data_IF_839179316978
#
_entry.id   IF_839179316978
#
_cell.length_a   1.000
_cell.length_b   1.000
_cell.length_c   1.000
_cell.angle_alpha   90.00
_cell.angle_beta   90.00
_cell.angle_gamma   90.00
#
_symmetry.space_group_name_H-M   'P 1'
#
loop_
_entity.id
_entity.type
_entity.pdbx_description
1 polymer ?
#
# COMPACT_ATOMS: atom_id res chain seq x y z
N UNK A 1 20.84 -11.19 28.58
CA UNK A 1 21.13 -10.28 28.28
C UNK A 1 21.55 -9.61 26.94
N UNK A 2 20.85 -8.84 26.27
CA UNK A 2 21.43 -8.17 24.80
C UNK A 2 22.87 -7.19 25.03
N UNK A 3 23.92 -7.64 24.30
CA UNK A 3 25.12 -6.85 24.17
C UNK A 3 24.79 -5.25 23.65
N UNK A 4 24.29 -4.42 23.80
CA UNK A 4 24.24 -3.11 23.40
C UNK A 4 25.03 -2.71 22.41
N UNK A 5 26.04 -2.87 23.24
CA UNK A 5 27.86 -2.57 22.40
C UNK A 5 28.30 -3.36 21.24
N UNK A 6 27.83 -4.29 21.01
CA UNK A 6 27.51 -5.46 19.79
C UNK A 6 26.47 -5.38 19.31
N UNK A 7 25.43 -4.35 19.32
CA UNK A 7 24.36 -4.61 18.50
C UNK A 7 24.64 -3.03 18.15
N UNK A 8 25.05 -1.80 18.13
CA UNK A 8 25.53 -0.58 18.14
C UNK A 8 26.66 -0.60 16.45
N UNK A 9 27.49 -1.95 17.14
CA UNK A 9 28.60 -1.83 16.17
C UNK A 9 27.57 -2.67 14.72
N UNK A 10 26.97 -3.60 14.68
CA UNK A 10 26.25 -3.95 13.92
C UNK A 10 25.79 -3.61 13.17
N UNK A 11 24.88 -2.08 13.93
CA UNK A 11 23.73 -1.50 13.57
C UNK A 11 24.93 -0.41 12.37
N UNK A 12 25.42 -0.25 12.61
CA UNK A 12 26.45 0.83 12.19
C UNK A 12 27.17 0.24 11.12
N UNK A 13 27.53 -0.96 10.77
CA UNK A 13 28.04 -1.71 9.54
C UNK A 13 26.94 -2.04 9.08
N UNK A 14 25.92 -2.03 9.36
CA UNK A 14 24.92 -2.50 8.25
C UNK A 14 24.23 -1.20 7.56
N UNK A 15 24.21 0.04 8.56
CA UNK A 15 24.12 1.34 7.76
C UNK A 15 25.71 2.20 6.81
N UNK A 16 26.37 1.81 6.82
CA UNK A 16 27.45 1.56 6.15
C UNK A 16 27.44 0.84 5.05
N UNK A 17 26.81 -0.37 5.11
CA UNK A 17 26.53 -1.35 4.04
C UNK A 17 25.48 -1.17 3.34
N UNK A 18 23.97 -0.39 3.92
CA UNK A 18 23.48 0.47 3.07
C UNK A 18 23.40 1.50 1.95
N UNK A 19 24.47 2.47 2.44
CA UNK A 19 24.77 3.55 1.68
C UNK A 19 25.69 3.03 0.91
N UNK A 20 26.72 2.23 1.12
CA UNK A 20 27.50 1.27 -0.22
C UNK A 20 26.06 0.88 -1.79
N UNK A 21 25.31 -0.04 -1.04
CA UNK A 21 24.49 -0.95 -1.30
C UNK A 21 23.71 0.17 -2.64
N UNK A 22 22.70 1.44 -1.94
CA UNK A 22 22.33 2.37 -2.70
C UNK A 22 22.76 3.62 -2.76
N UNK A 23 23.44 3.62 -3.32
CA UNK A 23 23.72 5.31 -3.68
C UNK A 23 22.60 5.82 -4.91
N UNK A 24 21.97 5.41 -5.58
CA UNK A 24 21.00 5.61 -6.71
C UNK A 24 19.94 6.11 -5.95
N UNK A 25 19.43 5.30 -5.01
CA UNK A 25 18.07 5.22 -4.28
C UNK A 25 18.40 6.39 -3.46
N UNK A 26 19.94 6.67 -2.60
CA UNK A 26 19.73 7.99 -1.98
C UNK A 26 20.01 9.47 -2.62
N UNK A 27 20.51 9.07 -4.14
CA UNK A 27 20.04 10.36 -5.21
C UNK A 27 19.00 10.85 -5.32
N UNK A 28 17.94 9.87 -5.53
CA UNK A 28 16.62 9.47 -5.89
C UNK A 28 16.24 10.42 -4.48
N UNK A 29 16.22 10.11 -3.80
CA UNK A 29 15.47 10.75 -2.38
C UNK A 29 15.93 11.85 -2.35
N UNK A 30 16.99 12.32 -2.15
CA UNK A 30 17.65 13.68 -2.01
C UNK A 30 16.66 14.44 -3.09
N UNK A 31 16.93 14.22 -4.23
CA UNK A 31 16.00 15.12 -5.42
C UNK A 31 14.38 15.33 -5.21
N UNK A 32 13.57 14.11 -4.72
CA UNK A 32 12.37 13.72 -3.98
C UNK A 32 12.05 14.83 -3.14
N UNK A 33 12.96 15.37 -2.13
CA UNK A 33 12.71 15.95 -1.35
C UNK A 33 12.51 17.42 -1.33
N UNK A 34 13.20 17.78 -3.27
CA UNK A 34 12.74 19.59 -3.54
C UNK A 34 10.89 19.71 -3.91
N UNK A 35 9.99 18.13 -3.84
CA UNK A 35 9.07 18.06 -4.72
C UNK A 35 8.24 17.60 -3.10
N UNK A 36 8.67 16.67 -2.65
CA UNK A 36 7.77 15.86 -1.82
C UNK A 36 7.85 15.84 -0.12
N UNK A 37 7.18 16.29 0.51
CA UNK A 37 6.74 16.75 1.74
C UNK A 37 8.09 14.95 2.27
N UNK A 38 9.13 15.29 2.85
CA UNK A 38 9.80 14.03 3.46
C UNK A 38 10.25 13.02 2.39
N UNK A 39 10.50 13.10 0.96
CA UNK A 39 11.25 12.82 -0.20
C UNK A 39 10.38 11.74 -0.37
N UNK A 40 8.97 11.29 -0.19
CA UNK A 40 7.87 10.25 -0.48
C UNK A 40 7.02 10.68 -0.38
N UNK A 41 6.39 9.62 -1.70
CA UNK A 41 4.95 9.76 -2.48
C UNK A 41 3.80 9.81 -1.03
N UNK A 42 4.26 9.32 0.24
CA UNK A 42 3.72 8.71 1.53
C UNK A 42 4.35 9.25 2.37
N UNK A 43 3.76 9.74 3.49
CA UNK A 43 4.26 9.76 4.79
C UNK A 43 5.15 8.59 5.15
N UNK A 44 4.05 7.35 5.13
CA UNK A 44 4.37 5.86 6.49
C UNK A 44 5.50 5.56 4.97
N UNK A 45 6.41 5.78 4.32
CA UNK A 45 7.28 5.42 2.94
C UNK A 45 8.35 5.81 4.01
N UNK A 46 8.05 7.10 4.60
CA UNK A 46 9.77 7.78 5.22
C UNK A 46 9.88 7.10 6.64
N UNK A 47 9.12 5.99 6.66
CA UNK A 47 8.96 4.82 8.40
C UNK A 47 10.21 4.07 8.14
N UNK A 48 10.54 3.80 6.90
CA UNK A 48 10.88 2.52 6.85
C UNK A 48 12.65 2.02 7.33
N UNK A 49 13.67 1.69 7.76
CA UNK A 49 14.75 1.19 8.27
C UNK A 49 15.39 1.71 7.28
N UNK A 50 16.76 2.64 7.54
CA UNK A 50 17.35 3.14 6.58
C UNK A 50 17.84 4.32 6.87
N UNK A 51 19.37 5.26 5.85
CA UNK A 51 19.11 6.36 5.68
C UNK A 51 17.72 7.10 4.89
N UNK A 52 17.42 6.46 3.92
CA UNK A 52 16.45 6.97 2.99
C UNK A 52 15.74 5.43 2.62
N UNK A 53 14.36 5.09 2.26
CA UNK A 53 13.63 4.58 1.24
C UNK A 53 14.70 3.81 -0.06
N UNK A 54 14.26 2.52 -0.16
CA UNK A 54 14.85 1.79 -1.40
C UNK A 54 13.63 2.10 -2.52
N UNK A 55 14.25 2.93 -3.96
CA UNK A 55 13.69 3.17 -4.90
C UNK A 55 13.19 1.68 -5.75
N UNK A 56 12.31 0.84 -6.52
CA UNK A 56 12.02 0.12 -6.78
C UNK A 56 12.22 0.25 -8.45
N UNK A 57 12.80 -0.32 -9.37
CA UNK A 57 12.78 -0.25 -10.58
C UNK A 57 11.95 -1.27 -11.23
N UNK A 58 11.93 -2.32 -10.91
CA UNK A 58 11.33 -3.65 -11.63
C UNK A 58 10.55 -4.55 -10.35
N UNK A 59 9.09 -5.11 -11.02
CA UNK A 59 9.21 -6.61 -9.67
C UNK A 59 8.26 -7.60 -10.36
N UNK A 60 8.75 -8.35 -10.72
CA UNK A 60 8.06 -9.66 -11.11
C UNK A 60 7.75 -11.37 -10.00
N UNK A 61 6.83 -11.63 -10.30
CA UNK A 61 6.60 -13.42 -9.41
C UNK A 61 6.78 -12.56 -8.27
N UNK A 62 7.78 -12.93 -7.06
CA UNK A 62 8.32 -12.94 -5.76
C UNK A 62 9.23 -12.08 -5.75
N UNK A 63 9.71 -11.16 -6.40
CA UNK A 63 10.97 -10.99 -6.08
C UNK A 63 10.62 -9.17 -7.29
N UNK A 64 11.42 -8.40 -6.48
CA UNK A 64 11.73 -6.67 -7.00
C UNK A 64 12.95 -6.88 -7.22
N UNK A 65 13.84 -6.02 -7.70
CA UNK A 65 15.11 -5.38 -7.98
C UNK A 65 14.87 -3.56 -7.85
N UNK A 66 15.62 -3.28 -6.85
CA UNK A 66 15.79 -1.54 -7.11
C UNK A 66 16.54 -0.90 -8.31
N UNK A 67 16.59 0.41 -8.09
CA UNK A 67 17.11 1.20 -8.98
C UNK A 67 19.10 1.09 -8.76
N UNK A 68 19.29 0.38 -7.93
CA UNK A 68 20.79 0.02 -7.96
C UNK A 68 20.95 -1.01 -8.68
N UNK A 69 19.95 -1.54 -8.72
CA UNK A 69 20.33 -3.21 -9.16
C UNK A 69 20.32 -4.31 -8.28
N UNK A 70 19.98 -4.04 -6.80
CA UNK A 70 19.67 -5.21 -6.53
C UNK A 70 18.85 -5.81 -5.84
N UNK A 71 18.72 -7.12 -6.06
CA UNK A 71 17.25 -8.10 -5.92
C UNK A 71 16.80 -8.92 -5.04
N UNK A 72 15.98 -8.53 -4.52
CA UNK A 72 15.00 -9.13 -3.17
C UNK A 72 13.97 -9.91 -3.53
N UNK A 73 14.06 -10.89 -2.28
CA UNK A 73 12.14 -11.71 -2.09
C UNK A 73 11.27 -10.57 -1.56
N UNK A 74 10.40 -10.03 -2.16
CA UNK A 74 9.40 -9.90 -1.39
C UNK A 74 8.64 -10.18 -0.65
N UNK A 75 8.77 -10.03 0.76
CA UNK A 75 7.86 -10.64 1.91
C UNK A 75 6.40 -9.46 1.90
N UNK A 76 6.68 -8.53 1.65
CA UNK A 76 5.57 -7.62 1.98
C UNK A 76 4.52 -7.32 1.23
N UNK A 77 4.94 -7.73 -0.34
CA UNK A 77 3.40 -8.05 -1.19
C UNK A 77 3.18 -6.86 -1.58
N UNK A 78 3.49 -5.69 -1.38
CA UNK A 78 3.27 -4.63 -1.85
C UNK A 78 1.74 -4.24 -0.71
N UNK A 79 2.29 -4.61 0.36
CA UNK A 79 1.45 -4.50 1.75
C UNK A 79 -0.23 -5.13 1.22
N UNK A 80 -0.16 -6.29 0.77
CA UNK A 80 -1.07 -7.12 0.21
C UNK A 80 -1.35 -7.23 -1.09
N UNK A 81 -1.46 -6.11 -1.79
CA UNK A 81 -1.52 -5.46 -3.08
C UNK A 81 -0.82 -6.53 -4.54
N UNK A 82 0.17 -7.30 -3.75
CA UNK A 82 0.48 -8.12 -4.83
C UNK A 82 0.82 -9.58 -4.28
N UNK A 83 -0.26 -10.25 -3.81
CA UNK A 83 -0.74 -11.80 -3.29
C UNK A 83 -0.29 -12.39 -4.49
N UNK A 84 -0.91 -11.78 -5.42
CA UNK A 84 -0.60 -13.38 -7.04
C UNK A 84 0.92 -13.08 -7.32
N UNK A 85 1.79 -12.57 -6.94
CA UNK A 85 2.89 -12.16 -7.33
C UNK A 85 2.75 -10.68 -8.26
N UNK A 86 3.97 -10.34 -8.34
CA UNK A 86 4.67 -9.18 -9.55
C UNK A 86 4.19 -9.32 -10.92
N UNK A 87 3.52 -8.34 -11.22
CA UNK A 87 3.15 -8.21 -13.10
C UNK A 87 2.55 -9.82 -13.46
N UNK A 88 1.51 -10.02 -12.75
CA UNK A 88 1.51 -11.54 -13.41
C UNK A 88 1.08 -10.98 -14.97
N UNK A 89 1.23 -11.90 -15.81
CA UNK A 89 1.53 -12.00 -17.75
C UNK A 89 0.00 -11.70 -18.39
N UNK A 90 -1.25 -12.28 -17.64
CA UNK A 90 -2.33 -12.33 -17.92
C UNK A 90 -2.86 -10.55 -17.53
N UNK A 91 -2.84 -10.63 -16.13
CA UNK A 91 -2.95 -9.00 -16.11
C UNK A 91 -2.57 -7.90 -16.67
N UNK A 92 -0.34 -8.14 -16.92
CA UNK A 92 0.10 -7.09 -17.90
C UNK A 92 -0.47 -6.86 -19.16
N UNK A 93 -1.07 -8.04 -20.01
CA UNK A 93 -1.78 -8.28 -20.87
C UNK A 93 -3.17 -7.66 -21.12
N UNK A 94 -3.92 -8.10 -20.15
CA UNK A 94 -5.23 -7.24 -19.73
C UNK A 94 -5.21 -5.84 -20.03
N UNK A 95 -4.15 -4.90 -19.18
CA UNK A 95 -3.81 -3.53 -18.86
C UNK A 95 -2.99 -2.75 -19.86
N UNK A 96 -2.49 -3.35 -20.95
CA UNK A 96 -1.44 -3.39 -22.45
C UNK A 96 -3.26 -2.84 -23.14
N UNK A 97 -4.08 -3.68 -23.37
CA UNK A 97 -5.14 -4.30 -24.11
C UNK A 97 -6.15 -2.88 -24.12
N UNK A 98 -6.08 -3.02 -22.68
CA UNK A 98 -7.03 -1.29 -22.29
C UNK A 98 -6.64 -0.17 -22.22
N UNK A 99 -5.21 0.02 -21.66
CA UNK A 99 -4.81 1.55 -22.10
C UNK A 99 -4.95 1.80 -23.33
N UNK A 100 -4.41 0.86 -24.47
CA UNK A 100 -5.19 1.36 -25.89
C UNK A 100 -6.55 1.53 -26.00
N UNK A 101 -7.57 1.18 -25.31
CA UNK A 101 -9.00 1.51 -25.69
C UNK A 101 -9.71 2.74 -24.66
N UNK A 102 -8.77 3.02 -23.54
CA UNK A 102 -8.83 4.47 -22.83
C UNK A 102 -9.19 3.97 -21.43
N UNK A 103 -8.65 4.13 -20.33
CA UNK A 103 -8.97 3.66 -18.72
C UNK A 103 -9.70 4.67 -17.78
N UNK A 104 -9.86 5.61 -18.25
CA UNK A 104 -10.89 6.92 -17.81
C UNK A 104 -12.10 7.15 -18.40
N UNK A 105 -13.51 6.82 -17.96
CA UNK A 105 -15.15 6.55 -18.66
C UNK A 105 -15.51 7.60 -17.59
N UNK A 106 -16.28 8.15 -17.88
CA UNK A 106 -18.14 8.78 -16.88
C UNK A 106 -18.57 7.41 -17.06
N UNK A 107 -18.74 6.91 -18.27
CA UNK A 107 -19.36 5.65 -18.44
C UNK A 107 -19.49 4.29 -17.89
N UNK A 108 -19.85 3.37 -17.69
CA UNK A 108 -19.54 1.88 -17.31
C UNK A 108 -19.18 1.21 -18.42
N UNK A 109 -17.97 0.41 -17.97
CA UNK A 109 -17.50 -0.59 -19.33
C UNK A 109 -18.23 -2.15 -19.24
N UNK A 110 -18.16 -3.05 -19.97
CA UNK A 110 -18.76 -4.39 -20.36
C UNK A 110 -18.30 -5.10 -19.29
N UNK A 111 -16.99 -4.85 -18.92
CA UNK A 111 -16.06 -5.71 -17.30
C UNK A 111 -16.68 -5.03 -16.36
N UNK A 112 -17.49 -4.20 -16.37
CA UNK A 112 -18.37 -3.80 -14.50
C UNK A 112 -19.35 -5.00 -14.51
N UNK A 113 -19.92 -5.44 -15.58
CA UNK A 113 -21.31 -6.66 -15.35
C UNK A 113 -20.28 -8.00 -15.36
N UNK A 114 -19.57 -7.86 -16.04
CA UNK A 114 -18.56 -9.24 -15.83
C UNK A 114 -17.98 -9.56 -14.92
N UNK A 115 -17.54 -8.46 -14.43
CA UNK A 115 -16.60 -8.52 -12.60
C UNK A 115 -17.94 -8.84 -11.65
N UNK A 116 -18.49 -7.82 -11.70
CA UNK A 116 -20.09 -7.99 -10.60
C UNK A 116 -20.39 -9.42 -10.21
N UNK A 117 -20.53 -10.13 -11.54
CA UNK A 117 -21.47 -11.49 -11.89
C UNK A 117 -20.20 -12.14 -11.06
N UNK A 118 -19.43 -12.05 -11.56
CA UNK A 118 -17.95 -13.59 -11.24
C UNK A 118 -17.83 -13.52 -9.49
N UNK A 119 -18.43 -11.49 -9.08
CA UNK A 119 -17.80 -11.76 -7.52
C UNK A 119 -19.49 -12.23 -6.68
N UNK A 120 -20.09 -11.55 -7.51
CA UNK A 120 -21.88 -12.49 -6.52
C UNK A 120 -21.38 -14.32 -7.07
N UNK A 121 -21.28 -14.74 -7.78
CA UNK A 121 -21.27 -16.70 -8.03
C UNK A 121 -19.89 -16.53 -6.89
N UNK A 122 -18.91 -15.92 -6.70
CA UNK A 122 -17.76 -16.20 -5.38
C UNK A 122 -18.07 -16.31 -3.88
N UNK A 123 -19.07 -14.61 -3.70
CA UNK A 123 -18.97 -14.79 -2.73
C UNK A 123 -20.01 -14.56 -1.85
N UNK A 124 -21.08 -14.89 -2.94
CA UNK A 124 -22.80 -15.36 -2.45
C UNK A 124 -23.39 -13.53 -2.45
N UNK A 125 -22.63 -12.79 -2.66
CA UNK A 125 -23.64 -11.52 -2.56
C UNK A 125 -24.05 -11.37 -3.65
N UNK A 126 -25.37 -10.66 -3.94
CA UNK A 126 -25.90 -10.34 -4.95
C UNK A 126 -25.84 -9.23 -5.99
N UNK A 127 -25.37 -7.94 -5.19
CA UNK A 127 -24.80 -6.52 -5.38
C UNK A 127 -23.40 -6.20 -5.17
N UNK A 128 -23.06 -5.32 -6.00
CA UNK A 128 -21.71 -5.19 -5.97
C UNK A 128 -21.46 -3.44 -6.23
N UNK A 129 -21.00 -2.82 -5.27
CA UNK A 129 -20.31 -1.38 -5.54
C UNK A 129 -18.83 -1.36 -5.52
N UNK A 130 -18.62 -0.69 -6.65
CA UNK A 130 -16.85 -0.35 -6.73
C UNK A 130 -16.34 0.52 -6.71
N UNK A 131 -15.08 0.84 -5.91
CA UNK A 131 -14.59 2.12 -5.22
C UNK A 131 -13.54 2.12 -5.67
N UNK A 132 -12.65 3.29 -5.87
CA UNK A 132 -10.99 3.68 -6.41
C UNK A 132 -9.99 3.33 -5.13
N UNK A 133 -10.23 2.96 -4.30
CA UNK A 133 -9.95 2.27 -2.92
C UNK A 133 -10.43 2.16 -1.51
N UNK A 134 -9.59 0.89 -0.96
CA UNK A 134 -10.12 0.92 0.44
C UNK A 134 -10.28 2.07 1.34
N UNK A 135 -10.13 3.17 1.13
CA UNK A 135 -10.79 3.98 1.87
C UNK A 135 -12.43 4.58 1.32
N UNK A 136 -12.38 4.28 0.26
CA UNK A 136 -13.40 4.96 -0.21
C UNK A 136 -14.97 3.89 0.01
N UNK A 137 -14.34 2.43 -0.08
CA UNK A 137 -15.19 1.40 0.56
C UNK A 137 -15.53 1.41 1.70
N UNK A 138 -14.40 2.01 2.39
CA UNK A 138 -15.01 1.68 4.54
C UNK A 138 -16.25 3.08 4.30
N UNK A 139 -15.72 4.39 3.94
CA UNK A 139 -16.50 5.72 4.07
C UNK A 139 -18.28 5.19 3.35
N UNK A 140 -18.05 4.28 2.35
CA UNK A 140 -19.52 4.25 1.81
C UNK A 140 -19.98 3.03 2.82
N UNK A 141 -19.49 2.18 3.56
CA UNK A 141 -20.07 1.17 4.26
C UNK A 141 -20.17 2.12 5.60
N UNK A 142 -19.41 2.64 6.49
CA UNK A 142 -20.02 3.67 7.30
C UNK A 142 -21.01 4.39 7.46
N UNK A 143 -21.33 5.11 5.97
CA UNK A 143 -22.54 5.71 5.51
C UNK A 143 -24.09 5.31 5.84
N UNK A 144 -23.89 3.98 4.87
CA UNK A 144 -24.61 2.96 4.96
C UNK A 144 -25.09 2.29 6.19
N UNK A 145 -24.04 1.92 6.96
CA UNK A 145 -24.75 1.51 8.38
C UNK A 145 -25.27 2.35 9.02
N UNK A 146 -24.63 3.69 9.14
CA UNK A 146 -25.27 5.12 9.63
C UNK A 146 -26.68 4.91 9.73
N UNK A 147 -27.05 5.24 8.34
CA UNK A 147 -28.06 5.41 7.65
C UNK A 147 -29.61 4.25 7.58
N UNK A 148 -28.78 3.18 7.86
CA UNK A 148 -29.71 2.26 7.63
C UNK A 148 -29.82 1.53 9.43
N UNK A 149 -29.18 1.95 10.38
CA UNK A 149 -29.20 1.78 11.56
C UNK A 149 -29.54 2.82 13.09
N UNK A 150 -29.50 4.39 11.95
CA UNK A 150 -29.88 5.18 12.75
C UNK A 150 -28.44 5.07 14.40
N UNK A 151 -27.56 4.52 14.07
CA UNK A 151 -26.41 4.24 15.20
C UNK A 151 -25.74 5.62 14.39
N UNK A 152 -24.59 6.43 15.38
CA UNK A 152 -23.72 7.46 14.62
C UNK A 152 -22.24 7.08 14.98
N UNK A 153 -22.11 5.96 16.52
CA UNK A 153 -21.27 5.31 16.82
C UNK A 153 -20.37 3.90 15.84
N UNK A 154 -19.19 3.88 15.89
CA UNK A 154 -18.33 2.64 15.57
C UNK A 154 -17.43 2.27 16.08
N UNK A 155 -17.68 0.83 16.21
CA UNK A 155 -16.19 0.63 17.36
C UNK A 155 -14.91 0.45 16.37
N UNK A 156 -13.82 0.65 16.73
CA UNK A 156 -12.62 0.47 16.28
C UNK A 156 -11.54 0.17 17.34
N UNK A 157 -10.54 -1.09 16.32
CA UNK A 157 -10.12 -1.81 17.68
C UNK A 157 -8.51 -1.00 17.33
N UNK A 158 -7.91 -1.02 18.11
CA UNK A 158 -7.13 0.09 18.72
C UNK A 158 -5.41 0.00 18.01
N UNK A 159 -4.69 0.25 17.13
CA UNK A 159 -3.85 0.11 16.57
C UNK A 159 -4.16 -0.68 14.80
N UNK A 160 -5.04 -0.89 14.71
CA UNK A 160 -5.57 -1.46 13.05
C UNK A 160 -6.23 -0.22 12.53
N UNK A 161 -5.57 -0.66 11.03
CA UNK A 161 -5.14 0.54 10.05
C UNK A 161 -6.88 0.38 8.82
N UNK A 162 -7.45 0.98 8.88
CA UNK A 162 -9.04 1.15 7.70
C UNK A 162 -8.96 1.89 6.77
N UNK A 163 -7.70 2.50 5.89
CA UNK A 163 -7.76 3.49 5.32
C UNK A 163 -7.60 4.64 5.89
N UNK A 164 -7.45 5.94 5.15
CA UNK A 164 -7.59 6.70 5.78
C UNK A 164 -8.86 7.52 5.56
N UNK A 165 -9.50 7.22 6.73
CA UNK A 165 -11.50 7.57 7.08
C UNK A 165 -11.30 7.96 8.21
N UNK A 166 -11.14 9.11 8.74
CA UNK A 166 -11.97 10.08 9.56
C UNK A 166 -11.95 9.34 10.95
N UNK A 167 -13.08 8.78 10.10
CA UNK A 167 -13.52 8.14 11.79
C UNK A 167 -12.85 6.82 12.27
N UNK A 168 -12.06 6.21 11.59
CA UNK A 168 -11.32 4.90 12.02
C UNK A 168 -10.17 5.77 12.46
N UNK A 169 -9.52 7.02 11.90
CA UNK A 169 -8.51 7.16 12.82
C UNK A 169 -8.20 7.61 13.97
N UNK A 170 -8.84 6.76 15.08
CA UNK A 170 -8.99 6.44 16.51
C UNK A 170 -8.02 5.45 17.06
N UNK A 171 -6.88 6.30 17.71
CA UNK A 171 -5.89 5.39 18.99
C UNK A 171 -6.01 6.14 19.99
N UNK A 172 -5.60 5.27 21.66
CA UNK A 172 -6.01 5.23 22.97
C UNK A 172 -4.45 6.13 22.76
N UNK A 173 -4.83 7.17 23.88
CA UNK A 173 -3.80 7.19 24.74
C UNK A 173 -3.27 6.93 25.85
N UNK A 174 -2.49 7.10 26.61
CA UNK A 174 -1.80 6.39 27.71
C UNK A 174 -2.76 6.22 28.73
N UNK A 175 -4.39 6.99 28.60
CA UNK A 175 -4.90 7.51 29.87
C UNK A 175 -6.37 6.81 29.34
N UNK A 176 -6.07 5.93 28.09
CA UNK A 176 -7.49 5.20 27.28
C UNK A 176 -8.27 6.49 26.76
N UNK A 177 -8.25 7.68 26.58
CA UNK A 177 -8.89 8.72 25.86
C UNK A 177 -8.32 8.16 24.16
N UNK A 178 -9.44 8.69 23.50
CA UNK A 178 -9.20 8.92 21.62
C UNK A 178 -8.91 10.27 21.23
#
# INVERSE_FOLDING_TARGET
MINRNHLAKLTAHEEERFLKLHPKSGELFEKAKESMPGGVPMSWMAKWPGAYPVFIDQAKGARFTDVDGNSYIDFCLGDTGSMTGHSPDATVAAIREQAGKGITAMLPTADAAIVSAELANRFGLPLWQFTVSATDANRHVIRYSRLLTGRSKIVVIDRCYHGSVDETFATLDTNGNT
#
